data_IF_606302134473
#
_entry.id   IF_606302134473
#
_cell.length_a   1.000
_cell.length_b   1.000
_cell.length_c   1.000
_cell.angle_alpha   90.00
_cell.angle_beta   90.00
_cell.angle_gamma   90.00
#
_symmetry.space_group_name_H-M   'P 1'
#
loop_
_entity.id
_entity.type
_entity.pdbx_description
1 polymer ?
#
# COMPACT_ATOMS: atom_id res chain seq x y z
N UNK A 1 4.27 17.46 37.49
CA UNK A 1 3.06 16.23 36.63
C UNK A 1 2.36 17.44 35.46
N UNK A 2 3.05 17.70 34.68
CA UNK A 2 2.20 18.49 33.32
C UNK A 2 1.95 17.81 32.38
N UNK A 3 0.32 17.08 32.40
CA UNK A 3 -0.28 16.49 31.59
C UNK A 3 -1.13 16.79 31.12
N UNK A 4 -0.39 18.25 29.88
CA UNK A 4 -1.55 19.45 29.77
C UNK A 4 -1.09 19.52 28.02
N UNK A 5 -0.15 18.85 27.57
CA UNK A 5 0.54 19.17 26.17
C UNK A 5 0.47 18.13 25.01
N UNK A 6 -0.07 16.58 25.28
CA UNK A 6 0.30 16.06 24.82
C UNK A 6 -1.15 15.39 23.59
N UNK A 7 -2.26 16.27 23.89
CA UNK A 7 -3.35 16.99 23.17
C UNK A 7 -3.45 17.51 21.82
N UNK A 8 -2.68 18.57 21.99
CA UNK A 8 -2.59 19.76 20.88
C UNK A 8 -2.04 19.19 19.47
N UNK A 9 -2.86 19.64 18.63
CA UNK A 9 -2.40 19.40 17.36
C UNK A 9 -1.96 20.13 16.64
N UNK A 10 -0.25 19.41 15.55
CA UNK A 10 0.15 19.95 14.47
C UNK A 10 -0.64 20.43 13.31
N UNK A 11 -1.03 19.35 13.17
CA UNK A 11 -2.40 19.36 11.37
C UNK A 11 -4.07 18.30 12.41
N UNK A 12 -4.87 19.11 11.60
CA UNK A 12 -5.97 17.87 10.93
C UNK A 12 -6.61 18.67 10.04
N UNK A 13 -6.74 17.01 9.73
CA UNK A 13 -6.96 17.02 8.16
C UNK A 13 -8.35 15.92 8.73
N UNK A 14 -9.74 16.36 8.38
CA UNK A 14 -10.63 15.49 8.48
C UNK A 14 -11.22 15.14 7.40
N UNK A 15 -11.78 14.24 6.76
CA UNK A 15 -11.88 12.77 7.48
C UNK A 15 -10.63 12.20 7.10
N UNK A 16 -9.55 11.97 6.73
CA UNK A 16 -8.36 11.47 6.97
C UNK A 16 -7.12 10.99 7.79
N UNK A 17 -7.05 12.25 8.42
CA UNK A 17 -5.61 12.16 9.77
C UNK A 17 -5.95 12.96 10.73
N UNK A 18 -4.97 13.13 11.81
CA UNK A 18 -4.28 14.57 12.43
C UNK A 18 -3.53 13.60 12.95
N UNK A 19 -2.60 15.13 13.39
CA UNK A 19 -1.06 14.65 13.27
C UNK A 19 -0.86 15.42 14.95
N UNK A 20 -0.44 14.92 16.13
CA UNK A 20 -0.06 15.73 17.10
C UNK A 20 1.25 16.56 17.17
N UNK A 21 1.54 17.15 17.88
CA UNK A 21 2.78 17.73 18.27
C UNK A 21 3.59 16.99 18.99
N UNK A 22 3.65 15.87 20.07
CA UNK A 22 4.30 14.72 20.27
C UNK A 22 4.90 13.69 19.06
N UNK A 23 4.21 13.96 17.78
CA UNK A 23 4.35 13.50 16.97
C UNK A 23 3.72 11.93 16.50
N UNK A 24 2.65 11.47 17.43
CA UNK A 24 1.61 10.77 16.95
C UNK A 24 0.78 11.04 15.98
N UNK A 25 0.53 9.76 15.15
CA UNK A 25 -0.49 10.25 13.88
C UNK A 25 -1.93 8.98 14.10
N UNK A 26 -2.83 10.29 13.96
CA UNK A 26 -4.58 9.25 13.77
C UNK A 26 -4.69 9.09 12.60
N UNK A 27 -5.10 7.67 11.46
CA UNK A 27 -5.70 7.99 10.28
C UNK A 27 -7.06 7.48 10.82
N UNK A 28 -7.78 8.52 10.34
CA UNK A 28 -9.24 7.90 10.20
C UNK A 28 -9.73 6.90 9.31
N UNK A 29 -9.44 7.43 8.01
CA UNK A 29 -9.35 6.55 7.08
C UNK A 29 -8.45 5.40 6.62
N UNK A 30 -9.00 4.75 5.51
CA UNK A 30 -7.48 3.83 4.54
C UNK A 30 -6.53 2.88 5.84
N UNK A 31 -7.17 2.62 7.08
CA UNK A 31 -6.60 1.63 7.97
C UNK A 31 -7.22 0.00 7.68
N UNK A 32 -8.24 0.02 6.75
CA UNK A 32 -8.85 -1.29 6.51
C UNK A 32 -7.72 -2.35 5.81
N UNK A 33 -7.63 -3.52 6.09
CA UNK A 33 -6.73 -4.01 5.26
C UNK A 33 -7.18 -5.84 4.88
N UNK A 34 -7.07 -6.23 4.08
CA UNK A 34 -7.42 -7.66 3.57
C UNK A 34 -6.33 -8.67 3.40
N UNK A 35 -6.18 -10.05 4.13
CA UNK A 35 -5.06 -10.49 3.75
C UNK A 35 -4.99 -10.94 2.03
N UNK A 36 -3.52 -11.39 1.94
CA UNK A 36 -3.35 -12.19 0.62
C UNK A 36 -4.10 -13.07 0.72
N UNK A 37 -5.16 -13.29 -0.75
CA UNK A 37 -5.77 -14.78 -1.21
C UNK A 37 -5.40 -15.05 -2.56
N UNK A 38 -6.38 -16.49 -2.36
CA UNK A 38 -6.78 -16.81 -4.01
C UNK A 38 -8.33 -16.87 -4.29
N UNK A 39 -8.44 -15.80 -5.13
CA UNK A 39 -9.95 -15.98 -5.55
C UNK A 39 -9.96 -17.08 -6.50
N UNK A 40 -11.21 -17.74 -5.80
CA UNK A 40 -11.73 -18.94 -6.74
C UNK A 40 -12.05 -18.78 -8.06
N UNK A 41 -12.76 -17.35 -8.33
CA UNK A 41 -14.04 -17.46 -9.24
C UNK A 41 -12.90 -16.60 -10.42
N UNK A 42 -11.85 -15.90 -10.59
CA UNK A 42 -11.18 -15.24 -11.71
C UNK A 42 -9.26 -16.15 -11.49
N UNK A 43 -9.37 -17.15 -10.87
CA UNK A 43 -8.29 -17.96 -10.60
C UNK A 43 -6.91 -16.78 -9.78
N UNK A 44 -6.95 -15.51 -9.55
CA UNK A 44 -5.80 -14.52 -9.23
C UNK A 44 -5.15 -14.97 -7.81
N UNK A 45 -4.22 -15.19 -7.77
CA UNK A 45 -3.72 -15.45 -6.22
C UNK A 45 -2.71 -14.34 -6.35
N UNK A 46 -3.04 -14.00 -4.91
CA UNK A 46 -1.58 -12.67 -4.61
C UNK A 46 -1.07 -12.89 -3.04
N UNK A 47 -0.36 -12.65 -3.23
CA UNK A 47 1.04 -12.69 -2.21
C UNK A 47 1.97 -11.82 -1.50
N UNK A 48 1.99 -11.37 -0.35
CA UNK A 48 2.77 -10.40 0.45
C UNK A 48 4.11 -10.95 0.08
N UNK A 49 4.75 -9.94 -0.08
CA UNK A 49 6.73 -9.45 -0.40
C UNK A 49 7.05 -8.50 0.37
N UNK A 50 8.48 -8.58 0.73
CA UNK A 50 9.44 -7.97 1.66
C UNK A 50 10.72 -7.74 0.31
N UNK A 51 10.67 -6.39 0.27
CA UNK A 51 11.47 -5.61 -0.44
C UNK A 51 12.93 -5.08 -0.21
N UNK A 52 12.92 -4.25 1.19
CA UNK A 52 13.77 -3.93 1.58
C UNK A 52 13.47 -3.87 2.88
N UNK A 53 13.73 -4.91 3.83
CA UNK A 53 13.67 -5.16 5.41
C UNK A 53 13.92 -3.69 6.34
N UNK A 54 15.25 -3.07 5.72
CA UNK A 54 15.37 -2.37 6.28
C UNK A 54 14.32 -1.22 6.74
N UNK A 55 14.13 -0.87 5.57
CA UNK A 55 13.23 0.51 5.63
C UNK A 55 11.79 0.19 5.10
N UNK A 56 11.19 -1.02 5.78
CA UNK A 56 9.74 -1.76 5.32
C UNK A 56 9.05 -1.87 4.15
N UNK A 57 10.21 -1.79 2.97
CA UNK A 57 9.15 -1.57 2.08
C UNK A 57 8.99 -2.68 1.69
N UNK A 58 7.46 -3.10 1.29
CA UNK A 58 6.96 -4.05 1.14
C UNK A 58 5.95 -4.28 -0.25
N UNK A 59 5.61 -5.35 -0.54
CA UNK A 59 4.90 -5.24 -1.84
C UNK A 59 3.63 -6.51 -1.75
N UNK A 60 2.55 -6.42 -2.56
CA UNK A 60 1.76 -7.66 -2.64
C UNK A 60 1.62 -7.75 -3.96
N UNK A 61 2.25 -9.27 -4.34
CA UNK A 61 2.01 -9.43 -5.88
C UNK A 61 0.82 -10.06 -6.54
N UNK A 62 0.06 -9.84 -7.53
CA UNK A 62 -1.27 -10.32 -7.71
C UNK A 62 -0.37 -11.23 -9.37
N UNK A 63 -0.91 -12.34 -9.53
CA UNK A 63 -0.59 -13.47 -10.24
C UNK A 63 -1.85 -13.88 -10.87
N UNK A 64 -2.33 -14.27 -12.39
CA UNK A 64 -3.40 -14.33 -12.92
C UNK A 64 -3.09 -16.33 -13.31
N UNK A 65 -4.05 -16.67 -13.51
CA UNK A 65 -4.34 -18.03 -13.50
C UNK A 65 -3.27 -18.12 -15.08
N UNK A 66 -2.41 -18.64 -14.81
CA UNK A 66 -0.89 -18.96 -15.71
C UNK A 66 -1.18 -20.31 -16.44
N UNK A 67 -1.82 -20.21 -17.78
CA UNK A 67 -2.15 -21.17 -18.72
C UNK A 67 -1.15 -21.91 -19.10
N UNK A 68 -0.03 -20.69 -19.48
CA UNK A 68 1.08 -21.91 -19.89
C UNK A 68 2.13 -21.77 -19.17
N UNK A 69 3.29 -22.65 -18.82
CA UNK A 69 4.12 -22.36 -18.01
C UNK A 69 5.60 -21.66 -18.64
N UNK A 70 5.59 -21.26 -20.15
CA UNK A 70 6.25 -20.56 -20.70
C UNK A 70 6.01 -19.02 -21.40
N UNK A 71 4.67 -18.34 -20.64
CA UNK A 71 4.28 -17.50 -20.54
C UNK A 71 4.60 -16.37 -20.36
N UNK A 72 5.50 -15.38 -20.89
CA UNK A 72 5.68 -14.12 -20.62
C UNK A 72 4.32 -13.07 -20.20
N UNK A 73 4.43 -12.86 -19.14
CA UNK A 73 3.10 -11.55 -19.28
C UNK A 73 4.07 -10.25 -19.09
N UNK A 74 2.87 -9.29 -19.05
CA UNK A 74 3.43 -8.19 -18.60
C UNK A 74 4.05 -7.95 -16.36
N UNK A 75 4.71 -6.88 -17.03
CA UNK A 75 4.47 -6.46 -15.02
C UNK A 75 4.17 -5.07 -15.10
N UNK A 76 3.07 -4.93 -13.92
CA UNK A 76 2.91 -3.49 -13.78
C UNK A 76 3.04 -3.43 -12.69
N UNK A 77 4.19 -2.10 -12.43
CA UNK A 77 4.09 -1.94 -10.73
C UNK A 77 2.98 -0.91 -10.64
N UNK A 78 2.57 -1.03 -9.63
CA UNK A 78 1.06 0.01 -9.09
C UNK A 78 1.31 0.79 -7.69
N UNK A 79 1.15 1.48 -7.52
CA UNK A 79 1.10 2.75 -6.29
C UNK A 79 -0.25 2.96 -5.84
N UNK A 80 -0.81 2.66 -4.95
CA UNK A 80 -1.89 2.68 -4.27
C UNK A 80 -1.90 4.49 -4.21
N UNK A 81 -3.15 5.21 -4.19
CA UNK A 81 -3.76 6.77 -4.18
C UNK A 81 -3.63 6.68 -2.62
N UNK A 82 -4.37 7.75 -1.72
CA UNK A 82 -4.69 8.41 -1.03
C UNK A 82 -3.46 9.30 -0.43
N UNK A 83 -2.90 10.07 -0.92
CA UNK A 83 -2.50 11.18 -0.75
C UNK A 83 -1.14 11.36 0.10
N UNK A 84 -0.48 9.29 -0.56
CA UNK A 84 0.86 9.62 0.30
C UNK A 84 0.82 9.19 1.76
N UNK A 85 -0.61 9.95 2.45
CA UNK A 85 -0.74 9.87 3.79
C UNK A 85 -1.99 8.44 4.45
N UNK A 86 -2.43 8.16 3.48
CA UNK A 86 -3.61 7.05 4.11
C UNK A 86 -3.53 5.57 3.24
N UNK A 87 -4.08 4.44 3.54
CA UNK A 87 -3.95 3.55 2.54
C UNK A 87 -3.11 2.66 2.38
N UNK A 88 -2.90 1.31 2.20
CA UNK A 88 -2.03 0.28 1.87
C UNK A 88 -2.20 -0.45 0.57
N UNK A 89 -1.03 -0.98 0.02
CA UNK A 89 -1.08 -2.24 -0.93
C UNK A 89 -1.98 -2.97 -0.13
N UNK A 90 -2.49 -3.48 0.79
CA UNK A 90 -3.38 -4.69 1.64
C UNK A 90 -4.96 -3.87 1.99
N UNK A 91 -5.67 -2.58 1.10
CA UNK A 91 -6.63 -2.20 1.39
C UNK A 91 -7.46 -2.80 0.27
N UNK A 92 -8.59 -3.14 0.71
CA UNK A 92 -9.94 -3.22 0.28
C UNK A 92 -10.20 -3.26 -1.04
N UNK A 93 -9.99 -2.12 -1.20
CA UNK A 93 -10.11 -0.98 -2.23
C UNK A 93 -9.41 -1.18 -3.08
N UNK A 94 -8.19 -1.31 -3.00
CA UNK A 94 -7.03 -1.42 -4.31
C UNK A 94 -6.92 -2.94 -4.48
N UNK A 95 -7.18 -3.83 -3.55
CA UNK A 95 -7.21 -5.25 -3.67
C UNK A 95 -8.15 -5.35 -4.64
N UNK A 96 -9.25 -5.07 -4.70
CA UNK A 96 -10.41 -5.36 -5.50
C UNK A 96 -10.15 -5.28 -6.73
N UNK A 97 -9.50 -4.17 -6.96
CA UNK A 97 -8.96 -3.30 -8.04
C UNK A 97 -8.21 -4.15 -9.41
N UNK A 98 -6.72 -4.46 -8.12
CA UNK A 98 -5.83 -5.34 -8.70
C UNK A 98 -6.28 -6.29 -8.91
N UNK A 99 -6.91 -6.97 -8.52
CA UNK A 99 -7.55 -8.80 -8.48
C UNK A 99 -8.06 -8.39 -9.63
N UNK A 100 -9.32 -7.77 -9.98
CA UNK A 100 -9.87 -7.67 -11.00
C UNK A 100 -9.10 -6.99 -12.52
N UNK A 101 -8.20 -5.94 -12.18
CA UNK A 101 -7.03 -5.88 -13.14
C UNK A 101 -6.21 -6.71 -14.14
N UNK A 102 -5.97 -7.56 -13.02
CA UNK A 102 -5.02 -8.67 -13.40
C UNK A 102 -5.68 -10.01 -14.11
N UNK A 103 -6.84 -10.29 -13.58
CA UNK A 103 -7.42 -11.32 -14.45
C UNK A 103 -7.89 -10.80 -15.42
N UNK A 104 -8.18 -9.52 -16.20
CA UNK A 104 -8.76 -9.07 -16.89
C UNK A 104 -7.73 -8.65 -18.15
N UNK A 105 -6.85 -8.10 -17.42
CA UNK A 105 -5.25 -7.55 -18.31
C UNK A 105 -4.39 -8.53 -18.58
N UNK A 106 -4.62 -9.88 -17.92
CA UNK A 106 -3.61 -10.90 -18.01
C UNK A 106 -1.99 -10.59 -17.62
N UNK A 107 -1.91 -9.54 -16.64
CA UNK A 107 -0.97 -9.18 -16.36
C UNK A 107 -0.37 -9.65 -14.72
N UNK A 108 0.63 -9.56 -14.19
CA UNK A 108 1.50 -9.76 -13.15
C UNK A 108 1.50 -8.13 -12.45
N UNK A 109 0.90 -8.02 -11.09
CA UNK A 109 0.99 -6.97 -10.91
C UNK A 109 1.56 -6.63 -9.23
N UNK A 110 2.69 -5.82 -8.73
CA UNK A 110 3.35 -5.52 -7.67
C UNK A 110 2.60 -4.17 -7.38
N UNK A 111 1.87 -4.30 -6.11
CA UNK A 111 1.29 -3.57 -5.08
C UNK A 111 2.29 -2.88 -4.35
N UNK A 112 2.86 -1.64 -4.92
CA UNK A 112 4.13 -1.60 -3.51
C UNK A 112 3.45 -0.37 -2.28
N UNK A 113 3.67 -1.45 -1.08
CA UNK A 113 3.44 -0.84 0.08
C UNK A 113 4.31 -0.20 0.96
N UNK A 114 4.42 1.88 0.34
CA UNK A 114 5.34 2.14 0.09
C UNK A 114 5.05 2.79 1.92
N UNK A 115 6.37 3.68 2.13
CA UNK A 115 6.12 4.81 3.45
C UNK A 115 5.20 5.84 3.42
N UNK A 116 4.68 5.95 4.99
CA UNK A 116 3.28 7.04 4.72
C UNK A 116 3.76 8.28 5.18
N UNK A 117 3.82 9.47 4.94
CA UNK A 117 3.59 10.84 5.14
C UNK A 117 2.66 10.94 6.31
N UNK A 118 3.10 11.65 7.72
CA UNK A 118 4.13 12.61 8.07
C UNK A 118 5.12 11.83 8.89
N UNK A 119 4.79 10.61 8.77
CA UNK A 119 6.13 9.84 9.61
C UNK A 119 7.26 9.22 8.73
N UNK A 120 7.32 9.75 7.11
CA UNK A 120 8.59 9.43 6.09
C UNK A 120 7.53 10.57 5.05
N UNK A 121 8.63 11.72 5.44
CA UNK A 121 7.90 13.26 4.44
C UNK A 121 8.37 12.68 2.62
N UNK A 122 7.48 13.39 2.03
CA UNK A 122 7.61 13.41 0.55
C UNK A 122 8.83 14.78 0.65
N UNK A 123 9.95 14.58 -0.42
CA UNK A 123 9.68 13.37 -1.25
C UNK A 123 10.78 11.88 -1.06
N UNK A 124 10.94 11.92 0.58
CA UNK A 124 11.67 10.61 0.97
C UNK A 124 11.17 9.11 0.75
N UNK A 125 9.55 9.22 1.27
CA UNK A 125 9.39 8.54 0.09
C UNK A 125 9.36 8.14 -1.24
N UNK A 126 8.61 9.02 -1.98
CA UNK A 126 9.32 8.48 -3.25
C UNK A 126 10.24 8.70 -3.98
N UNK A 127 11.59 9.12 -3.31
CA UNK A 127 12.39 8.83 -3.80
C UNK A 127 13.41 7.82 -3.85
N UNK A 128 12.83 6.85 -2.20
CA UNK A 128 13.72 6.14 -2.21
C UNK A 128 12.85 4.54 -3.09
N UNK A 129 11.64 4.62 -3.42
CA UNK A 129 10.62 4.35 -4.16
C UNK A 129 11.16 3.83 -6.01
N UNK A 130 11.82 4.96 -6.11
CA UNK A 130 12.37 4.70 -7.87
C UNK A 130 13.68 3.76 -7.54
N UNK A 131 14.49 3.78 -6.30
CA UNK A 131 15.50 3.43 -6.06
C UNK A 131 15.33 1.60 -6.28
N UNK A 132 14.10 1.29 -6.04
CA UNK A 132 14.00 -0.19 -6.09
C UNK A 132 13.21 -0.76 -7.27
N UNK A 133 13.27 -0.56 -8.10
CA UNK A 133 12.78 -0.67 -9.61
C UNK A 133 13.55 -0.56 -10.50
#
# INVERSE_FOLDING_TARGET
MDSSDNSELTFNFPPFLRVFKDGRVERFLGNDTVPPSLNVENGVHSKDIVIEPETGISARLYIPKITYPSQKLPLLIYFHGGGFCIETSSSPTYHNYLDSLVAEGNVVAVSVNYRRAPEDPTPCCLRRLLDCI
#
